data_IF_724555185592
#
_entry.id   IF_724555185592
#
_cell.length_a   1.000
_cell.length_b   1.000
_cell.length_c   1.000
_cell.angle_alpha   90.00
_cell.angle_beta   90.00
_cell.angle_gamma   90.00
#
_symmetry.space_group_name_H-M   'P 1'
#
loop_
_entity.id
_entity.type
_entity.pdbx_description
1 polymer ?
#
# COMPACT_ATOMS: atom_id res chain seq x y z
N UNK A 1 11.95 -18.31 -23.79
CA UNK A 1 10.39 -18.25 -22.21
C UNK A 1 9.88 -17.23 -22.70
N UNK A 2 8.66 -17.64 -22.76
CA UNK A 2 7.18 -16.72 -22.98
C UNK A 2 7.31 -15.87 -21.79
N UNK A 3 7.52 -14.45 -21.84
CA UNK A 3 7.30 -13.41 -20.70
C UNK A 3 5.98 -12.77 -21.54
N UNK A 4 4.77 -13.55 -20.29
CA UNK A 4 3.76 -12.96 -20.07
C UNK A 4 4.20 -11.82 -19.51
N UNK A 5 4.11 -10.57 -20.04
CA UNK A 5 4.04 -9.36 -19.39
C UNK A 5 2.18 -9.14 -19.32
N UNK A 6 2.24 -9.57 -18.08
CA UNK A 6 0.77 -9.01 -17.35
C UNK A 6 0.53 -7.35 -17.76
N UNK A 7 -0.72 -6.85 -18.22
CA UNK A 7 -1.24 -5.68 -19.20
C UNK A 7 -1.00 -4.69 -18.16
N UNK A 8 -0.12 -3.48 -18.11
CA UNK A 8 0.29 -3.10 -17.28
C UNK A 8 -0.52 -1.94 -16.21
N UNK A 9 -1.71 -1.65 -17.39
CA UNK A 9 -2.56 -1.08 -16.86
C UNK A 9 -3.40 -2.16 -15.84
N UNK A 10 -3.80 -3.21 -15.94
CA UNK A 10 -4.26 -4.09 -15.36
C UNK A 10 -3.45 -4.44 -13.83
N UNK A 11 -2.04 -4.57 -14.02
CA UNK A 11 -1.23 -4.90 -12.67
C UNK A 11 -1.25 -3.16 -12.17
N UNK A 12 -1.04 -1.73 -13.12
CA UNK A 12 -1.31 -0.60 -12.35
C UNK A 12 -3.33 -0.70 -11.26
N UNK A 13 -4.54 -0.87 -12.23
CA UNK A 13 -5.27 -1.05 -11.36
C UNK A 13 -5.51 -2.04 -10.23
N UNK A 14 -4.78 -3.04 -10.35
CA UNK A 14 -4.90 -4.29 -8.87
C UNK A 14 -4.14 -3.95 -8.28
N UNK A 15 -2.56 -3.18 -8.10
CA UNK A 15 -1.75 -2.34 -7.46
C UNK A 15 -2.45 -0.77 -6.52
N UNK A 16 -2.90 -0.45 -7.54
CA UNK A 16 -3.56 0.70 -6.63
C UNK A 16 -5.04 0.54 -6.38
N UNK A 17 -5.74 -0.55 -6.70
CA UNK A 17 -7.25 -0.95 -5.76
C UNK A 17 -6.55 -1.63 -3.99
N UNK A 18 -5.40 -2.20 -4.51
CA UNK A 18 -5.09 -3.09 -3.02
C UNK A 18 -4.47 -1.23 -1.80
N UNK A 19 -3.81 -0.84 -2.89
CA UNK A 19 -3.51 0.14 -1.82
C UNK A 19 -4.17 1.24 -0.99
N UNK A 20 -5.27 1.56 -2.16
CA UNK A 20 -6.49 2.57 -1.97
C UNK A 20 -7.13 2.06 -0.13
N UNK A 21 -7.41 0.96 0.26
CA UNK A 21 -7.67 0.60 1.33
C UNK A 21 -6.93 0.52 2.52
N UNK A 22 -6.14 -0.13 2.14
CA UNK A 22 -4.13 -0.38 3.04
C UNK A 22 -4.26 1.21 3.48
N UNK A 23 -4.10 2.26 2.83
CA UNK A 23 -3.74 3.59 2.80
C UNK A 23 -4.88 4.22 3.76
N UNK A 24 -5.80 3.64 3.38
CA UNK A 24 -7.58 4.28 4.19
C UNK A 24 -7.14 4.13 5.99
N UNK A 25 -6.60 2.63 5.75
CA UNK A 25 -7.26 2.10 7.30
C UNK A 25 -6.28 2.24 8.23
N UNK A 26 -5.19 2.46 8.12
CA UNK A 26 -3.84 2.30 8.67
C UNK A 26 -3.96 3.53 9.09
N UNK A 27 -4.53 4.84 8.82
CA UNK A 27 -3.94 6.24 10.01
C UNK A 27 -5.16 5.75 10.97
N UNK A 28 -6.37 5.32 10.50
CA UNK A 28 -7.53 5.33 11.43
C UNK A 28 -7.29 4.03 12.95
N UNK A 29 -6.35 3.36 12.54
CA UNK A 29 -5.93 2.68 13.27
C UNK A 29 -4.54 3.39 14.30
N UNK A 30 -3.67 3.98 13.29
CA UNK A 30 -2.65 4.77 13.95
C UNK A 30 -2.91 6.03 14.82
N UNK A 31 -3.93 7.07 14.73
CA UNK A 31 -4.83 7.76 15.15
C UNK A 31 -4.55 8.41 16.73
N UNK A 32 -5.06 6.85 17.69
CA UNK A 32 -5.22 6.90 18.72
C UNK A 32 -4.08 7.66 19.34
N UNK A 33 -2.86 6.83 18.53
CA UNK A 33 -1.25 6.67 19.32
C UNK A 33 -0.58 7.69 18.61
N UNK A 34 -1.18 8.61 18.15
CA UNK A 34 -0.09 10.04 17.65
C UNK A 34 -0.92 11.05 18.26
N UNK A 35 0.59 12.38 18.81
CA UNK A 35 0.21 13.29 19.20
C UNK A 35 -0.99 14.06 18.71
N UNK A 36 -1.31 15.42 19.35
CA UNK A 36 -1.95 16.07 19.26
C UNK A 36 -1.73 17.38 18.31
N UNK A 37 -0.79 17.56 17.87
CA UNK A 37 0.29 18.34 17.06
C UNK A 37 0.10 17.79 15.58
N UNK A 38 -0.41 18.60 14.93
CA UNK A 38 -1.10 18.11 13.46
C UNK A 38 0.24 17.82 12.74
N UNK A 39 1.43 19.08 12.69
CA UNK A 39 2.66 18.27 11.42
C UNK A 39 3.53 17.41 12.05
N UNK A 40 3.27 17.07 13.76
CA UNK A 40 4.34 16.18 14.30
C UNK A 40 3.10 14.58 13.84
N UNK A 41 1.72 14.96 13.86
CA UNK A 41 1.39 13.62 13.70
C UNK A 41 0.83 13.51 12.14
N UNK A 42 1.51 14.27 11.27
CA UNK A 42 1.96 13.68 10.03
C UNK A 42 2.78 13.66 9.32
N UNK A 43 3.77 13.48 10.41
CA UNK A 43 5.34 13.18 10.12
C UNK A 43 5.45 11.97 10.33
N UNK A 44 4.97 11.35 11.41
CA UNK A 44 5.15 10.08 12.28
C UNK A 44 4.23 9.23 11.41
N UNK A 45 3.16 9.70 10.90
CA UNK A 45 1.82 8.61 9.82
C UNK A 45 3.07 8.52 8.44
N UNK A 46 3.40 9.37 8.17
CA UNK A 46 4.34 9.20 6.55
C UNK A 46 4.88 8.16 6.83
N UNK A 47 6.05 8.43 8.29
CA UNK A 47 7.31 7.46 8.37
C UNK A 47 6.94 6.06 8.70
N UNK A 48 5.27 5.91 8.98
CA UNK A 48 5.05 4.94 9.72
C UNK A 48 3.92 4.33 7.70
N UNK A 49 3.48 4.34 7.21
CA UNK A 49 2.93 4.48 5.84
C UNK A 49 3.75 4.14 4.70
N UNK A 50 4.70 5.15 4.62
CA UNK A 50 5.84 4.84 3.57
C UNK A 50 6.32 3.65 3.19
N UNK A 51 7.29 2.95 4.14
CA UNK A 51 7.45 1.86 4.02
C UNK A 51 6.73 0.69 4.14
N UNK A 52 5.91 0.70 5.21
CA UNK A 52 4.57 -0.20 4.96
C UNK A 52 4.18 -0.36 2.92
N UNK A 53 3.67 0.44 2.50
CA UNK A 53 3.02 0.56 1.54
C UNK A 53 4.94 0.40 0.34
N UNK A 54 5.53 0.73 0.86
CA UNK A 54 6.81 0.31 -0.25
C UNK A 54 7.13 -1.30 0.00
N UNK A 55 6.92 -1.47 1.15
CA UNK A 55 7.85 -3.08 1.41
C UNK A 55 6.48 -4.30 1.63
N UNK A 56 5.26 -3.65 1.49
CA UNK A 56 4.23 -5.10 2.01
C UNK A 56 3.50 -4.99 0.69
N UNK A 57 3.14 -3.37 0.31
CA UNK A 57 1.82 -3.53 -0.66
C UNK A 57 2.24 -4.54 -2.35
N UNK A 58 3.48 -3.82 -2.99
CA UNK A 58 4.48 -4.20 -3.64
C UNK A 58 4.22 -5.54 -3.99
N UNK A 59 4.86 -6.15 -2.99
CA UNK A 59 4.83 -7.97 -2.96
C UNK A 59 3.64 -8.84 -2.93
N UNK A 60 2.65 -7.82 -2.05
CA UNK A 60 1.06 -8.34 -2.01
C UNK A 60 0.40 -8.97 -3.39
N UNK A 61 0.65 -7.64 -3.86
CA UNK A 61 -0.20 -7.67 -4.81
C UNK A 61 0.56 -8.49 -6.29
N UNK A 62 1.73 -8.82 -6.55
CA UNK A 62 2.96 -9.31 -7.28
C UNK A 62 2.18 -10.95 -6.54
N UNK A 63 2.53 -11.31 -6.01
CA UNK A 63 1.47 -12.98 -4.74
C UNK A 63 0.35 -13.00 -5.11
N UNK A 64 -0.62 -12.00 -5.59
CA UNK A 64 -1.96 -12.01 -5.64
C UNK A 64 -2.17 -12.42 -7.01
N UNK A 65 -1.55 -11.46 -7.48
CA UNK A 65 -1.68 -11.55 -9.49
C UNK A 65 -0.94 -12.86 -9.39
N UNK A 66 -0.03 -13.33 -8.76
CA UNK A 66 0.49 -14.46 -9.49
C UNK A 66 -0.42 -16.25 -8.72
N UNK A 67 -1.35 -15.81 -7.52
CA UNK A 67 -2.27 -16.78 -7.42
C UNK A 67 -3.36 -16.68 -8.22
N UNK A 68 -3.77 -15.79 -8.72
CA UNK A 68 -5.48 -15.37 -9.83
C UNK A 68 -4.66 -15.97 -10.84
N UNK A 69 -3.82 -16.48 -11.58
CA UNK A 69 -3.45 -16.45 -12.74
C UNK A 69 -2.36 -18.36 -12.42
#
# INVERSE_FOLDING_TARGET
MISYTPNKHVMALATYLSLLPMVYFLPKWLVPYLPESELLRLMILLAIIVPITSYLVLPSVVKILKFIK
#
